data_IF_638020018854
#
_entry.id   IF_638020018854
#
_cell.length_a   1.000
_cell.length_b   1.000
_cell.length_c   1.000
_cell.angle_alpha   90.00
_cell.angle_beta   90.00
_cell.angle_gamma   90.00
#
_symmetry.space_group_name_H-M   'P 1'
#
loop_
_entity.id
_entity.type
_entity.pdbx_description
1 polymer ?
#
# COMPACT_ATOMS: atom_id res chain seq x y z
N UNK A 1 13.10 -5.54 -7.85
CA UNK A 1 13.36 -5.08 -6.68
C UNK A 1 13.47 -6.27 -5.56
N UNK A 2 14.05 -6.68 -5.40
CA UNK A 2 14.03 -8.22 -4.85
C UNK A 2 13.85 -7.59 -2.77
N UNK A 3 13.55 -7.22 -2.10
CA UNK A 3 13.38 -7.39 -1.05
C UNK A 3 14.02 -8.66 -0.06
N UNK A 4 15.36 -8.88 -0.56
CA UNK A 4 15.81 -10.05 0.32
C UNK A 4 16.38 -9.31 1.76
N UNK A 5 15.49 -8.52 2.64
CA UNK A 5 15.99 -8.40 4.23
C UNK A 5 15.49 -10.44 4.83
N UNK A 6 15.48 -11.31 4.26
CA UNK A 6 15.47 -12.48 4.84
C UNK A 6 16.41 -13.00 5.78
N UNK A 7 16.70 -12.43 6.26
CA UNK A 7 17.64 -13.23 7.02
C UNK A 7 17.66 -12.43 8.78
N UNK A 8 17.33 -10.97 8.83
CA UNK A 8 17.31 -10.15 10.11
C UNK A 8 16.43 -10.49 11.52
N UNK A 9 15.36 -11.04 11.06
CA UNK A 9 14.13 -11.02 11.74
C UNK A 9 14.07 -12.61 12.73
N UNK A 10 15.08 -13.33 11.79
CA UNK A 10 14.90 -15.11 12.43
C UNK A 10 16.14 -14.98 13.49
N UNK A 11 17.27 -14.26 13.32
CA UNK A 11 18.30 -13.65 14.08
C UNK A 11 18.24 -12.76 15.36
N UNK A 12 17.04 -12.05 15.36
CA UNK A 12 16.46 -11.24 16.20
C UNK A 12 15.34 -12.70 17.13
N UNK A 13 14.78 -13.55 16.54
CA UNK A 13 13.62 -14.49 17.16
C UNK A 13 14.53 -15.40 18.07
N UNK A 14 15.85 -15.73 17.23
CA UNK A 14 16.32 -16.75 18.49
C UNK A 14 17.45 -15.94 18.94
N UNK A 15 17.75 -14.52 19.36
CA UNK A 15 18.10 -13.96 20.21
C UNK A 15 17.63 -13.27 21.22
N UNK A 16 15.94 -13.37 21.19
CA UNK A 16 15.17 -13.26 22.03
C UNK A 16 14.87 -14.69 22.71
N UNK A 17 14.61 -15.49 22.46
CA UNK A 17 14.56 -16.82 22.48
C UNK A 17 15.50 -16.92 23.70
N UNK A 18 16.58 -16.81 23.15
CA UNK A 18 17.92 -17.69 24.09
C UNK A 18 17.75 -16.41 25.26
N UNK A 19 17.89 -15.22 25.21
CA UNK A 19 18.07 -14.00 26.22
C UNK A 19 17.21 -14.26 27.17
N UNK A 20 15.69 -14.81 27.01
CA UNK A 20 14.68 -15.00 27.81
C UNK A 20 15.59 -16.51 28.70
N UNK A 21 16.01 -17.38 27.90
CA UNK A 21 16.61 -18.61 28.64
C UNK A 21 17.90 -18.35 29.11
N UNK A 22 18.71 -17.58 28.86
CA UNK A 22 19.97 -17.19 29.15
C UNK A 22 19.54 -16.76 30.68
N UNK A 23 18.89 -15.73 31.02
CA UNK A 23 18.53 -14.91 32.20
C UNK A 23 17.47 -15.80 32.89
N UNK A 24 17.08 -16.74 32.48
CA UNK A 24 16.11 -17.53 33.68
C UNK A 24 17.59 -18.31 34.31
N UNK A 25 18.00 -19.15 33.55
CA UNK A 25 19.55 -19.93 34.02
C UNK A 25 20.06 -18.89 35.13
N UNK A 26 20.42 -17.76 34.87
CA UNK A 26 21.12 -16.89 35.85
C UNK A 26 20.29 -16.31 37.30
N UNK A 27 18.90 -16.22 36.79
CA UNK A 27 18.10 -16.01 37.82
C UNK A 27 17.73 -17.72 38.78
N UNK A 28 17.85 -18.66 38.05
CA UNK A 28 18.08 -19.60 38.39
C UNK A 28 19.15 -20.31 39.54
N UNK A 29 20.49 -20.07 38.98
CA UNK A 29 21.93 -20.05 39.79
C UNK A 29 21.85 -18.73 41.06
N UNK A 30 21.45 -17.41 40.87
CA UNK A 30 21.26 -16.41 41.95
C UNK A 30 20.36 -17.29 43.00
N UNK A 31 19.60 -18.24 43.02
CA UNK A 31 18.40 -18.50 43.80
C UNK A 31 19.40 -19.67 44.74
N UNK A 32 20.25 -20.24 43.92
CA UNK A 32 21.00 -21.39 44.45
C UNK A 32 22.18 -20.47 45.44
N UNK A 33 22.52 -19.94 44.60
CA UNK A 33 23.82 -18.60 45.73
C UNK A 33 23.05 -18.30 46.46
N UNK A 34 22.10 -17.35 46.96
CA UNK A 34 21.27 -17.25 48.08
C UNK A 34 21.00 -18.10 48.80
N UNK A 35 20.78 -19.50 48.67
CA UNK A 35 20.53 -20.13 49.86
C UNK A 35 21.59 -21.06 50.37
N UNK A 36 23.07 -21.06 49.28
CA UNK A 36 24.12 -21.31 49.89
C UNK A 36 24.41 -20.13 51.06
N UNK A 37 24.65 -19.04 51.08
CA UNK A 37 24.65 -17.80 51.20
C UNK A 37 23.73 -17.90 52.93
N UNK A 38 22.99 -18.43 52.86
CA UNK A 38 22.10 -18.08 54.24
C UNK A 38 22.40 -19.63 55.11
N UNK A 39 22.62 -20.29 54.47
CA UNK A 39 23.79 -21.61 54.91
C UNK A 39 24.61 -21.13 56.02
N UNK A 40 25.33 -20.41 55.19
CA UNK A 40 26.93 -20.14 55.53
C UNK A 40 26.55 -19.11 56.35
N UNK A 41 25.66 -18.65 57.03
CA UNK A 41 25.16 -17.71 57.94
C UNK A 41 26.21 -16.16 57.87
N UNK A 42 26.73 -15.80 57.10
CA UNK A 42 27.72 -14.35 56.59
C UNK A 42 26.71 -13.19 56.33
N UNK A 43 26.43 -12.31 56.86
CA UNK A 43 25.27 -11.10 56.53
C UNK A 43 25.84 -10.48 55.00
N UNK A 44 27.28 -10.25 54.68
CA UNK A 44 27.56 -9.23 53.39
C UNK A 44 27.32 -10.41 52.31
N UNK A 45 27.72 -11.59 52.41
CA UNK A 45 27.78 -12.64 51.23
C UNK A 45 25.94 -12.64 50.92
N UNK A 46 25.04 -12.54 52.30
CA UNK A 46 23.68 -12.96 51.79
C UNK A 46 23.19 -11.61 51.35
N UNK A 47 23.57 -10.47 51.82
CA UNK A 47 23.11 -9.39 51.48
C UNK A 47 23.74 -8.78 49.42
N UNK A 48 25.00 -9.35 49.21
CA UNK A 48 24.98 -9.21 48.02
C UNK A 48 24.26 -10.68 47.18
N UNK A 49 23.97 -11.76 47.86
CA UNK A 49 23.42 -12.83 47.03
C UNK A 49 22.03 -12.38 46.19
N UNK A 50 21.16 -11.54 47.48
CA UNK A 50 19.95 -10.63 47.60
C UNK A 50 19.94 -9.82 46.53
N UNK A 51 21.06 -8.98 46.29
CA UNK A 51 20.82 -7.71 45.26
C UNK A 51 21.49 -8.55 43.96
N UNK A 52 21.93 -9.56 44.13
CA UNK A 52 21.87 -10.68 42.36
C UNK A 52 21.35 -10.70 42.51
N UNK A 53 19.99 -11.85 43.06
CA UNK A 53 19.04 -12.11 42.75
C UNK A 53 17.63 -10.85 41.90
N UNK A 54 18.06 -9.99 43.05
CA UNK A 54 16.86 -8.97 42.24
C UNK A 54 17.11 -8.53 41.46
N UNK A 55 18.52 -8.12 40.69
CA UNK A 55 19.28 -7.65 39.41
C UNK A 55 18.57 -8.68 38.58
N UNK A 56 18.55 -10.20 39.13
CA UNK A 56 18.97 -11.12 37.37
C UNK A 56 17.20 -11.49 37.48
N UNK A 57 16.12 -10.85 38.41
CA UNK A 57 14.85 -11.21 38.05
C UNK A 57 14.38 -9.76 37.77
N UNK A 58 14.67 -8.60 37.50
CA UNK A 58 14.46 -7.40 36.79
C UNK A 58 15.01 -7.32 35.74
N UNK A 59 16.02 -7.94 34.95
CA UNK A 59 16.85 -8.05 33.88
C UNK A 59 15.73 -9.33 33.09
N UNK A 60 15.79 -10.60 33.26
CA UNK A 60 14.50 -12.28 33.58
C UNK A 60 13.24 -10.94 33.18
N UNK A 61 12.48 -9.99 33.64
CA UNK A 61 11.14 -9.37 33.55
C UNK A 61 11.27 -8.99 32.30
N UNK A 62 12.57 -7.70 32.18
CA UNK A 62 12.86 -6.79 30.78
C UNK A 62 12.93 -7.90 29.91
N UNK A 63 13.75 -8.90 29.72
CA UNK A 63 13.86 -10.21 28.44
C UNK A 63 12.75 -10.85 28.29
N UNK A 64 11.86 -10.95 28.94
CA UNK A 64 10.76 -11.53 29.06
C UNK A 64 9.49 -10.39 28.04
N UNK A 65 9.26 -9.30 28.58
CA UNK A 65 8.68 -8.63 28.51
C UNK A 65 8.67 -8.11 26.89
N UNK A 66 10.41 -8.02 26.43
CA UNK A 66 10.96 -7.45 24.64
C UNK A 66 10.33 -8.64 24.28
N UNK A 67 10.75 -10.14 24.39
CA UNK A 67 10.49 -11.34 23.67
C UNK A 67 8.79 -11.19 23.37
N UNK A 68 8.06 -10.82 24.58
CA UNK A 68 6.44 -10.82 24.26
C UNK A 68 6.33 -9.68 23.08
N UNK A 69 7.30 -8.34 23.28
CA UNK A 69 6.52 -7.34 22.42
C UNK A 69 7.50 -7.59 20.81
N UNK A 70 8.36 -7.96 20.94
CA UNK A 70 8.64 -8.80 19.49
C UNK A 70 8.23 -9.98 18.89
N UNK A 71 7.25 -10.89 19.53
CA UNK A 71 6.58 -11.84 19.13
C UNK A 71 5.52 -11.40 18.67
N UNK A 72 4.39 -10.23 19.08
CA UNK A 72 3.26 -9.48 18.55
C UNK A 72 3.57 -9.03 17.61
N UNK A 73 4.36 -7.83 17.62
CA UNK A 73 5.11 -7.42 16.30
C UNK A 73 5.66 -8.47 15.05
N UNK A 74 5.92 -9.03 15.52
CA UNK A 74 5.96 -10.28 14.28
C UNK A 74 4.59 -10.68 13.65
N UNK A 75 3.62 -10.83 14.93
CA UNK A 75 2.68 -11.56 14.48
C UNK A 75 1.63 -10.64 13.63
N UNK A 76 1.69 -8.75 13.75
CA UNK A 76 0.95 -7.90 13.52
C UNK A 76 1.59 -8.28 11.77
N UNK A 77 3.30 -8.55 12.01
CA UNK A 77 3.88 -8.35 10.52
C UNK A 77 3.21 -9.02 9.37
N UNK A 78 3.12 -10.15 10.18
CA UNK A 78 2.81 -11.81 9.42
C UNK A 78 1.51 -11.77 8.61
N UNK A 79 0.42 -10.99 9.65
CA UNK A 79 -0.71 -10.79 8.94
C UNK A 79 -0.74 -9.68 8.36
N UNK A 80 0.08 -8.05 8.38
CA UNK A 80 -0.59 -7.37 7.18
C UNK A 80 0.63 -8.26 6.13
N UNK A 81 1.82 -8.54 6.22
CA UNK A 81 1.97 -9.28 4.72
C UNK A 81 1.34 -9.91 4.11
N UNK A 82 0.42 -10.80 4.70
CA UNK A 82 -0.87 -11.57 4.46
C UNK A 82 -1.49 -11.10 3.71
N UNK A 83 -2.14 -9.80 4.32
CA UNK A 83 -3.65 -8.86 4.05
C UNK A 83 -2.82 -8.36 2.26
N UNK A 84 -1.42 -7.76 2.43
CA UNK A 84 -1.20 -7.24 1.44
C UNK A 84 -1.24 -8.04 0.37
N UNK A 85 -0.73 -9.54 0.58
CA UNK A 85 -0.17 -10.22 -0.55
C UNK A 85 -1.79 -10.46 -1.46
N UNK A 86 -2.44 -10.91 -0.28
CA UNK A 86 -4.02 -10.82 -1.17
C UNK A 86 -4.27 -9.64 -1.67
N UNK A 87 -4.38 -8.82 -1.52
CA UNK A 87 -4.60 -7.37 -1.90
C UNK A 87 -4.27 -7.02 -3.27
N UNK A 88 -2.58 -7.16 -3.41
CA UNK A 88 -1.62 -7.26 -4.59
C UNK A 88 -2.51 -8.30 -5.45
N UNK A 89 -2.76 -9.82 -5.23
CA UNK A 89 -3.24 -10.50 -6.29
C UNK A 89 -5.07 -10.03 -6.77
N UNK A 90 -5.55 -9.57 -5.90
CA UNK A 90 -6.59 -8.74 -6.28
C UNK A 90 -6.79 -7.75 -7.25
N UNK A 91 -5.52 -6.97 -6.87
CA UNK A 91 -5.25 -5.67 -7.96
C UNK A 91 -4.68 -5.95 -8.86
N UNK A 92 -4.20 -7.46 -9.55
CA UNK A 92 -3.70 -8.14 -10.48
C UNK A 92 -4.78 -8.44 -11.19
N UNK A 93 -5.61 -9.65 -10.59
CA UNK A 93 -6.84 -9.06 -11.25
C UNK A 93 -7.69 -9.03 -12.05
N UNK A 94 -8.06 -7.48 -11.32
CA UNK A 94 -8.73 -6.48 -12.09
C UNK A 94 -8.11 -5.84 -12.57
N UNK A 95 -7.22 -5.46 -12.42
CA UNK A 95 -6.18 -5.18 -13.66
C UNK A 95 -6.38 -5.75 -14.91
N UNK A 96 -6.21 -7.07 -15.19
CA UNK A 96 -6.27 -7.84 -15.90
C UNK A 96 -8.01 -7.63 -16.69
N UNK A 97 -8.90 -7.80 -15.70
CA UNK A 97 -10.25 -7.67 -16.26
C UNK A 97 -10.71 -6.34 -16.99
N UNK A 98 -9.81 -5.07 -16.28
CA UNK A 98 -10.01 -3.76 -17.14
C UNK A 98 -9.23 -3.72 -18.21
N UNK A 99 -8.41 -4.47 -18.11
CA UNK A 99 -7.60 -4.26 -19.87
C UNK A 99 -8.62 -5.18 -20.58
N UNK A 100 -9.26 -6.22 -20.60
CA UNK A 100 -10.23 -7.12 -21.54
C UNK A 100 -11.04 -6.22 -21.57
N UNK A 101 -11.95 -5.94 -20.85
CA UNK A 101 -12.79 -4.56 -21.54
C UNK A 101 -12.50 -3.50 -21.77
N UNK A 102 -10.94 -3.27 -21.80
CA UNK A 102 -10.46 -1.64 -22.60
C UNK A 102 -10.08 -2.29 -23.96
N UNK A 103 -9.42 -3.78 -24.45
CA UNK A 103 -9.34 -4.29 -25.46
C UNK A 103 -11.09 -4.63 -26.48
N UNK A 104 -11.89 -4.96 -26.06
CA UNK A 104 -13.31 -4.48 -26.95
C UNK A 104 -13.39 -2.65 -27.08
N UNK A 105 -12.43 -2.10 -27.24
CA UNK A 105 -13.05 -0.40 -27.39
C UNK A 105 -11.80 0.12 -28.21
N UNK A 106 -12.27 -0.21 -29.80
CA UNK A 106 -11.65 -0.03 -30.52
C UNK A 106 -10.48 1.47 -30.68
N UNK A 107 -11.08 2.46 -29.95
CA UNK A 107 -9.84 3.74 -29.77
C UNK A 107 -8.68 3.17 -28.56
N UNK A 108 -8.94 2.49 -27.72
CA UNK A 108 -8.43 2.25 -26.73
C UNK A 108 -7.60 0.92 -26.88
N UNK A 109 -7.50 0.06 -27.32
CA UNK A 109 -7.52 -1.47 -28.12
C UNK A 109 -5.53 -1.77 -27.92
N UNK A 110 -5.35 -0.46 -28.19
CA UNK A 110 -3.85 -0.64 -28.81
C UNK A 110 -3.29 -0.37 -26.88
N UNK A 111 -3.11 0.51 -26.89
CA UNK A 111 -2.54 0.94 -25.09
C UNK A 111 -3.06 0.28 -24.23
N UNK A 112 -4.09 0.28 -23.90
CA UNK A 112 -4.86 0.49 -22.70
C UNK A 112 -5.63 -1.11 -22.91
N UNK A 113 -5.83 -1.38 -24.12
CA UNK A 113 -6.30 -3.07 -24.25
C UNK A 113 -4.93 -4.65 -24.03
N UNK A 114 -3.63 -4.17 -24.15
CA UNK A 114 -2.86 -4.92 -23.82
C UNK A 114 -2.99 -5.21 -22.18
N UNK A 115 -2.66 -6.82 -22.48
CA UNK A 115 -2.83 -7.18 -20.81
C UNK A 115 -1.61 -6.73 -20.05
N UNK A 116 -1.96 -6.98 -18.88
CA UNK A 116 -0.28 -5.88 -17.85
C UNK A 116 0.26 -6.82 -17.24
N UNK A 117 1.27 -6.60 -17.09
CA UNK A 117 2.74 -7.52 -16.95
C UNK A 117 2.34 -7.99 -15.32
N UNK A 118 2.80 -9.42 -15.15
CA UNK A 118 3.00 -9.76 -13.76
C UNK A 118 3.36 -8.71 -12.50
N UNK A 119 2.87 -9.34 -11.81
CA UNK A 119 3.23 -8.46 -10.72
C UNK A 119 2.40 -6.81 -10.58
N UNK A 120 2.40 -6.07 -9.27
CA UNK A 120 1.96 -5.37 -8.77
C UNK A 120 2.77 -3.48 -10.05
N UNK A 121 4.16 -4.09 -10.42
CA UNK A 121 5.05 -3.55 -11.58
C UNK A 121 4.19 -3.03 -12.64
N UNK A 122 3.90 -4.49 -12.87
CA UNK A 122 3.44 -4.56 -14.43
C UNK A 122 2.06 -4.34 -14.45
N UNK A 123 1.19 -4.50 -13.45
CA UNK A 123 -0.11 -3.28 -13.25
C UNK A 123 0.47 -1.82 -13.29
N UNK A 124 1.43 -1.62 -12.35
CA UNK A 124 1.68 -0.12 -12.38
C UNK A 124 2.03 0.56 -13.84
N UNK A 125 2.92 -0.35 -14.29
CA UNK A 125 3.46 0.58 -16.11
C UNK A 125 2.08 0.29 -16.91
N UNK A 126 1.29 -1.06 -16.86
CA UNK A 126 0.18 -0.98 -17.80
C UNK A 126 -0.97 0.33 -17.19
N UNK A 127 -0.97 0.76 -16.28
CA UNK A 127 -2.14 1.43 -15.36
C UNK A 127 -1.76 3.01 -16.16
N UNK A 128 -0.28 3.49 -16.36
CA UNK A 128 0.96 4.67 -16.99
C UNK A 128 -0.03 4.79 -18.98
N UNK A 129 0.34 3.64 -18.89
CA UNK A 129 -0.43 3.71 -20.47
C UNK A 129 -1.60 3.83 -21.09
N UNK A 130 -2.58 2.58 -19.90
CA UNK A 130 -3.76 2.83 -20.54
C UNK A 130 -4.34 4.46 -20.38
N UNK A 131 -4.30 4.86 -18.61
CA UNK A 131 -4.41 6.54 -18.80
C UNK A 131 -4.57 7.45 -19.74
N UNK A 132 -2.85 7.43 -20.34
CA UNK A 132 -2.35 7.94 -21.54
C UNK A 132 -3.20 7.64 -23.02
N UNK A 133 -3.57 6.61 -23.16
CA UNK A 133 -4.58 6.00 -24.02
C UNK A 133 -5.82 6.75 -24.28
N UNK A 134 -6.59 7.07 -22.46
CA UNK A 134 -7.70 7.30 -22.34
C UNK A 134 -7.88 8.67 -22.26
N UNK A 135 -6.37 9.30 -22.08
CA UNK A 135 -6.55 11.00 -21.96
C UNK A 135 -6.50 11.08 -23.26
N UNK A 136 -6.07 10.68 -24.52
CA UNK A 136 -5.92 10.56 -25.83
C UNK A 136 -7.40 10.56 -26.43
N UNK A 137 -7.64 9.39 -26.06
CA UNK A 137 -8.82 9.46 -27.04
C UNK A 137 -10.42 10.26 -26.36
N UNK A 138 -9.86 10.80 -25.37
CA UNK A 138 -10.97 11.82 -24.85
C UNK A 138 -10.42 12.96 -25.46
N UNK A 139 -9.39 13.61 -25.65
CA UNK A 139 -9.02 14.50 -26.69
C UNK A 139 -9.53 14.71 -28.03
N UNK A 140 -9.77 13.53 -28.35
CA UNK A 140 -10.37 12.95 -29.83
C UNK A 140 -11.57 13.28 -30.18
N UNK A 141 -12.42 12.99 -28.85
CA UNK A 141 -13.89 12.92 -28.57
C UNK A 141 -14.49 14.19 -28.96
N UNK A 142 -13.48 15.18 -27.90
CA UNK A 142 -13.84 16.68 -28.24
C UNK A 142 -13.77 17.39 -29.35
N UNK A 143 -12.66 16.82 -29.81
CA UNK A 143 -12.48 17.17 -31.20
C UNK A 143 -13.29 17.03 -32.35
N UNK A 144 -13.71 16.01 -32.40
CA UNK A 144 -14.91 15.60 -33.16
C UNK A 144 -15.69 16.28 -32.58
N UNK A 145 -16.60 16.17 -31.44
CA UNK A 145 -17.65 16.60 -30.94
C UNK A 145 -17.80 17.74 -31.68
N UNK A 146 -16.45 19.11 -31.33
CA UNK A 146 -16.16 20.51 -31.72
C UNK A 146 -16.39 20.85 -33.36
N UNK A 147 -15.91 19.81 -34.29
CA UNK A 147 -15.92 19.89 -35.39
C UNK A 147 -17.16 19.73 -36.11
N UNK A 148 -18.19 18.58 -35.31
CA UNK A 148 -19.80 18.35 -35.71
C UNK A 148 -20.79 19.42 -35.50
N UNK A 149 -20.21 20.19 -34.17
CA UNK A 149 -20.98 21.30 -33.78
C UNK A 149 -20.89 22.39 -35.13
N UNK A 150 -19.28 22.71 -35.33
CA UNK A 150 -19.19 23.64 -36.44
C UNK A 150 -20.15 23.44 -37.82
N UNK A 151 -19.83 22.15 -38.04
CA UNK A 151 -20.66 21.76 -39.68
C UNK A 151 -22.01 21.99 -39.14
N UNK A 152 -22.84 21.64 -38.23
CA UNK A 152 -24.13 21.69 -37.59
C UNK A 152 -24.56 23.04 -38.14
N UNK A 153 -23.70 24.18 -37.24
CA UNK A 153 -23.90 25.98 -37.40
C UNK A 153 -23.43 26.17 -39.02
N UNK A 154 -22.93 25.76 -39.91
CA UNK A 154 -22.56 26.07 -41.41
C UNK A 154 -23.70 25.70 -42.38
N UNK A 155 -24.23 24.14 -42.05
CA UNK A 155 -25.67 23.66 -42.54
C UNK A 155 -26.39 24.61 -41.86
N UNK A 156 -26.96 24.91 -41.26
CA UNK A 156 -27.91 25.63 -40.56
C UNK A 156 -27.71 27.22 -41.29
N UNK A 157 -26.79 27.60 -41.42
CA UNK A 157 -26.48 29.17 -42.29
C UNK A 157 -26.87 28.97 -43.85
N UNK A 158 -26.64 27.77 -44.16
CA UNK A 158 -26.65 27.64 -45.75
C UNK A 158 -28.27 27.18 -46.25
N UNK A 159 -28.75 26.29 -45.05
CA UNK A 159 -30.41 26.34 -45.17
C UNK A 159 -31.37 27.57 -45.08
N UNK A 160 -30.82 28.48 -44.25
CA UNK A 160 -31.16 29.79 -43.67
C UNK A 160 -31.09 31.06 -44.69
N UNK A 161 -29.99 30.94 -45.56
CA UNK A 161 -29.51 32.16 -46.69
C UNK A 161 -28.79 33.15 -46.05
N UNK A 162 -28.21 32.91 -44.43
CA UNK A 162 -28.07 33.75 -43.79
C UNK A 162 -26.68 33.80 -43.78
N UNK A 163 -25.27 35.13 -44.37
CA UNK A 163 -24.28 34.42 -44.13
C UNK A 163 -23.42 34.30 -42.58
N UNK A 164 -22.69 33.63 -42.45
CA UNK A 164 -21.66 32.93 -41.36
C UNK A 164 -21.38 34.43 -40.09
N UNK A 165 -22.14 35.13 -39.78
CA UNK A 165 -21.64 36.26 -38.91
C UNK A 165 -21.70 35.39 -37.40
N UNK A 166 -20.68 34.86 -36.76
CA UNK A 166 -20.40 34.44 -35.75
C UNK A 166 -20.73 34.43 -34.39
N UNK A 167 -21.66 33.74 -34.68
CA UNK A 167 -22.63 32.96 -33.74
C UNK A 167 -22.32 31.93 -32.98
N UNK A 168 -21.27 32.88 -31.94
CA UNK A 168 -20.86 31.86 -30.58
C UNK A 168 -21.75 31.62 -29.88
N UNK A 169 -21.59 30.52 -29.08
CA UNK A 169 -22.77 29.58 -28.54
C UNK A 169 -23.62 30.89 -27.32
N UNK A 170 -23.27 31.96 -26.83
CA UNK A 170 -23.38 33.02 -26.24
C UNK A 170 -23.97 33.85 -26.62
N UNK A 171 -23.63 33.95 -28.11
CA UNK A 171 -25.11 34.74 -28.82
C UNK A 171 -26.16 34.11 -29.42
N UNK A 172 -26.13 32.95 -29.62
CA UNK A 172 -27.52 31.85 -29.53
C UNK A 172 -28.09 31.67 -28.45
N UNK A 173 -27.73 31.51 -27.00
CA UNK A 173 -28.40 31.74 -26.27
C UNK A 173 -29.29 33.00 -25.73
N UNK A 174 -28.35 34.10 -25.75
CA UNK A 174 -28.81 35.41 -26.01
C UNK A 174 -29.94 36.03 -26.54
N UNK A 175 -30.26 34.76 -28.29
CA UNK A 175 -31.42 34.79 -28.98
C UNK A 175 -32.68 33.88 -28.51
N UNK A 176 -32.41 32.60 -27.93
CA UNK A 176 -33.19 31.70 -27.62
C UNK A 176 -34.18 32.75 -26.04
N UNK A 177 -33.30 33.33 -25.99
CA UNK A 177 -34.07 34.07 -24.47
C UNK A 177 -35.11 35.52 -24.69
N UNK A 178 -34.65 35.89 -25.54
CA UNK A 178 -35.24 36.67 -26.62
C UNK A 178 -36.49 36.45 -27.57
N UNK A 179 -36.25 35.33 -27.60
CA UNK A 179 -37.64 34.02 -28.60
C UNK A 179 -38.57 33.90 -27.82
N UNK A 180 -38.25 33.64 -26.15
CA UNK A 180 -39.07 33.08 -25.54
C UNK A 180 -39.67 34.24 -24.42
N UNK A 181 -39.56 35.67 -24.63
CA UNK A 181 -40.04 36.63 -24.26
C UNK A 181 -40.85 37.53 -24.97
#
# INVERSE_FOLDING_TARGET
MSWSSGPSWRICRTSAIRAVADQREAVDLGKRELEAAERAKGRDRLAAARSDLVRGRDALHTAERKAAELQERREELERCGAEAEAEASRVEVRAQELAAVLAERPRLAGDAGVEPGPGLAGVAEWSSRARAALFVARGGLVAERDAVVRQANELGALVRGEPLSAASPGAVARRLERASS
#
